data_IF_838572752632
#
_entry.id   IF_838572752632
#
_cell.length_a   1.000
_cell.length_b   1.000
_cell.length_c   1.000
_cell.angle_alpha   90.00
_cell.angle_beta   90.00
_cell.angle_gamma   90.00
#
_symmetry.space_group_name_H-M   'P 1'
#
loop_
_entity.id
_entity.type
_entity.pdbx_description
1 polymer ?
#
# COMPACT_ATOMS: atom_id res chain seq x y z
N UNK A 1 -0.20 -18.81 17.31
CA UNK A 1 -0.06 -18.75 15.60
C UNK A 1 1.47 -17.66 15.97
N UNK A 2 2.38 -17.98 15.10
CA UNK A 2 3.41 -16.53 15.33
C UNK A 2 3.16 -15.52 14.16
N UNK A 3 3.18 -13.93 14.33
CA UNK A 3 2.79 -13.24 13.66
C UNK A 3 3.35 -13.38 12.69
N UNK A 4 3.74 -12.78 11.37
CA UNK A 4 4.47 -12.64 10.34
C UNK A 4 5.52 -11.36 10.52
N UNK A 5 6.87 -11.69 9.94
CA UNK A 5 7.66 -10.72 9.93
C UNK A 5 7.26 -9.35 9.64
N UNK A 6 7.49 -8.30 10.60
CA UNK A 6 7.09 -7.04 9.31
C UNK A 6 7.72 -6.64 8.05
N UNK A 7 8.96 -7.13 7.84
CA UNK A 7 9.39 -7.11 6.55
C UNK A 7 8.19 -7.82 5.55
N UNK A 8 7.51 -8.76 5.47
CA UNK A 8 7.06 -9.63 4.71
C UNK A 8 5.27 -9.03 4.79
N UNK A 9 4.88 -8.04 5.71
CA UNK A 9 3.75 -7.35 5.98
C UNK A 9 4.16 -6.41 4.92
N UNK A 10 5.04 -5.45 4.97
CA UNK A 10 5.71 -4.26 4.28
C UNK A 10 5.29 -4.60 2.71
N UNK A 11 6.13 -5.79 2.21
CA UNK A 11 6.06 -5.97 0.75
C UNK A 11 4.72 -6.63 0.38
N UNK A 12 3.63 -7.54 1.44
CA UNK A 12 2.28 -7.82 0.62
C UNK A 12 1.66 -6.11 0.22
N UNK A 13 1.78 -4.85 1.43
CA UNK A 13 1.40 -3.62 1.42
C UNK A 13 1.75 -3.03 0.28
N UNK A 14 3.21 -3.19 -0.32
CA UNK A 14 3.42 -2.74 -1.44
C UNK A 14 3.09 -3.30 -2.49
N UNK A 15 3.55 -4.45 -2.08
CA UNK A 15 2.09 -5.09 -4.05
C UNK A 15 1.04 -5.15 -3.88
N UNK A 16 0.07 -5.01 -2.95
CA UNK A 16 -1.56 -4.70 -3.53
C UNK A 16 -1.39 -3.45 -3.93
N UNK A 17 -0.85 -2.68 -3.53
CA UNK A 17 -0.72 -1.28 -3.96
C UNK A 17 -0.54 -0.84 -5.83
N UNK A 18 0.74 -1.87 -5.91
CA UNK A 18 0.93 -1.68 -6.97
C UNK A 18 0.61 -2.72 -8.13
N UNK A 19 -0.29 -3.83 -7.69
CA UNK A 19 -1.20 -4.89 -8.14
C UNK A 19 -2.45 -4.13 -8.52
N UNK A 20 -3.04 -3.15 -7.58
CA UNK A 20 -4.23 -1.74 -7.85
C UNK A 20 -4.09 -1.29 -8.77
N UNK A 21 -3.16 -0.94 -8.91
CA UNK A 21 -2.52 0.52 -9.80
C UNK A 21 -2.48 -0.23 -11.12
N UNK A 22 -1.87 -1.32 -11.47
CA UNK A 22 -2.01 -2.37 -12.64
C UNK A 22 -3.47 -2.43 -12.76
N UNK A 23 -4.06 -3.22 -12.03
CA UNK A 23 -5.49 -3.35 -12.19
C UNK A 23 -6.33 -2.20 -13.15
N UNK A 24 -6.23 -1.05 -12.61
CA UNK A 24 -7.23 -0.01 -12.83
C UNK A 24 -7.05 0.40 -13.88
N UNK A 25 -5.54 0.25 -14.19
CA UNK A 25 -4.87 0.91 -15.60
C UNK A 25 -5.14 -0.73 -17.08
N UNK A 26 -5.39 -1.58 -16.41
CA UNK A 26 -6.09 -2.49 -17.38
C UNK A 26 -7.45 -2.24 -17.54
N UNK A 27 -8.24 -1.96 -16.70
CA UNK A 27 -9.77 -1.44 -16.90
C UNK A 27 -10.17 0.04 -17.63
N UNK A 28 -9.03 0.85 -17.55
CA UNK A 28 -8.86 1.74 -18.49
C UNK A 28 -8.76 1.71 -19.89
N UNK A 29 -7.59 0.98 -19.84
CA UNK A 29 -7.41 0.44 -21.60
C UNK A 29 -8.06 -0.92 -22.03
N UNK A 30 -8.95 -1.03 -21.27
CA UNK A 30 -10.03 -2.05 -21.55
C UNK A 30 -11.33 -0.95 -21.93
N UNK A 31 -11.12 0.07 -21.55
CA UNK A 31 -12.75 0.96 -21.71
C UNK A 31 -13.84 0.66 -20.59
N UNK A 32 -13.33 -0.06 -19.68
CA UNK A 32 -14.39 -0.20 -18.81
C UNK A 32 -14.33 0.43 -17.55
N UNK A 33 -13.54 1.89 -17.43
CA UNK A 33 -13.78 3.17 -16.47
C UNK A 33 -12.98 3.92 -17.45
N UNK A 34 -13.57 5.34 -16.77
CA UNK A 34 -12.88 6.29 -18.02
C UNK A 34 -11.28 6.84 -17.00
N UNK A 35 -10.84 7.51 -16.90
CA UNK A 35 -9.42 8.17 -16.87
C UNK A 35 -10.20 9.04 -15.29
N UNK A 36 -11.04 10.00 -15.15
CA UNK A 36 -11.72 10.23 -14.00
C UNK A 36 -11.82 9.30 -12.90
N UNK A 37 -12.19 8.14 -13.37
CA UNK A 37 -12.55 6.62 -12.51
C UNK A 37 -11.05 6.52 -12.20
N UNK A 38 -10.19 5.92 -13.05
CA UNK A 38 -9.35 5.56 -12.61
C UNK A 38 -8.44 6.87 -11.42
N UNK A 39 -8.49 8.13 -12.26
CA UNK A 39 -7.81 8.92 -10.92
C UNK A 39 -8.29 8.84 -9.79
N UNK A 40 -9.45 8.88 -9.55
CA UNK A 40 -10.20 8.96 -8.13
C UNK A 40 -10.08 7.25 -7.44
N UNK A 41 -9.88 6.71 -8.37
CA UNK A 41 -9.56 5.11 -7.81
C UNK A 41 -8.09 4.75 -7.28
N UNK A 42 -6.87 5.63 -7.93
CA UNK A 42 -5.69 5.00 -8.01
C UNK A 42 -5.49 5.60 -6.31
N UNK A 43 -3.71 4.84 -6.27
CA UNK A 43 -3.48 5.55 -4.98
C UNK A 43 -2.35 6.78 -5.39
N UNK A 44 -2.92 7.80 -4.56
CA UNK A 44 -1.56 8.89 -4.59
C UNK A 44 0.00 8.81 -4.71
N UNK A 45 0.67 9.24 -5.22
CA UNK A 45 2.01 8.58 -5.81
C UNK A 45 2.97 8.85 -4.12
N UNK A 46 2.77 9.62 -3.10
CA UNK A 46 3.26 9.26 -2.27
C UNK A 46 3.02 8.58 -1.03
N UNK A 47 1.47 7.89 -1.03
CA UNK A 47 1.00 6.41 -0.58
C UNK A 47 2.04 5.19 -0.34
N UNK A 48 2.63 4.87 -0.91
CA UNK A 48 3.78 4.16 -0.71
C UNK A 48 4.56 4.68 0.91
N UNK A 49 5.21 5.76 0.58
CA UNK A 49 6.12 6.84 1.21
C UNK A 49 5.49 6.73 2.66
N UNK A 50 4.18 7.19 2.70
CA UNK A 50 3.33 7.26 3.46
C UNK A 50 3.25 6.26 4.63
N UNK A 51 2.98 4.96 4.03
CA UNK A 51 2.59 3.62 4.64
C UNK A 51 4.18 2.97 5.22
N UNK A 52 5.12 3.84 4.55
CA UNK A 52 6.21 2.91 5.05
C UNK A 52 7.27 4.05 6.42
N UNK A 53 6.79 4.93 6.75
CA UNK A 53 7.00 5.87 7.63
C UNK A 53 5.80 5.37 8.75
N UNK A 54 4.64 5.21 8.44
CA UNK A 54 3.58 4.27 9.16
C UNK A 54 4.20 2.95 10.04
N UNK A 55 4.84 2.35 9.40
CA UNK A 55 4.90 0.68 9.65
C UNK A 55 6.33 1.37 10.45
N UNK A 56 7.24 2.17 9.85
CA UNK A 56 8.45 2.01 10.76
C UNK A 56 8.43 2.96 12.40
N UNK A 57 7.13 3.87 12.05
CA UNK A 57 6.94 4.46 13.77
C UNK A 57 6.26 3.84 14.68
N UNK A 58 5.20 2.42 13.77
CA UNK A 58 4.95 1.61 14.99
C UNK A 58 5.26 0.12 15.17
N UNK A 59 6.92 0.20 14.49
CA UNK A 59 7.99 -0.45 15.03
C UNK A 59 8.20 0.33 16.16
N UNK A 60 8.54 1.02 15.91
CA UNK A 60 9.48 2.10 16.97
C UNK A 60 8.45 2.26 18.30
N UNK A 61 7.07 2.64 18.26
CA UNK A 61 6.15 2.53 19.59
C UNK A 61 6.30 1.18 19.91
N UNK A 62 6.38 -0.05 19.22
CA UNK A 62 6.24 -1.36 19.83
C UNK A 62 7.48 -1.61 20.81
N UNK A 63 8.66 -0.96 20.46
CA UNK A 63 9.41 -1.13 20.51
C UNK A 63 9.97 -0.15 21.79
N UNK A 64 9.34 0.94 21.90
CA UNK A 64 9.41 1.47 23.52
C UNK A 64 8.41 1.96 24.18
N UNK A 65 7.18 0.25 24.38
CA UNK A 65 6.29 0.03 25.12
C UNK A 65 6.60 -0.67 25.57
N UNK A 66 7.90 -1.58 25.69
CA UNK A 66 8.82 -2.16 27.03
C UNK A 66 9.39 -0.96 27.94
N UNK A 67 8.64 -0.30 29.06
CA UNK A 67 8.72 0.84 30.17
C UNK A 67 7.63 -0.12 31.28
#
# INVERSE_FOLDING_TARGET
KKNPPPRFVKSQIINEIANHSIKLLELEKAGQINSSEFLAKSFPADAIQTIDKAIATAFDLFNTEEL
#
